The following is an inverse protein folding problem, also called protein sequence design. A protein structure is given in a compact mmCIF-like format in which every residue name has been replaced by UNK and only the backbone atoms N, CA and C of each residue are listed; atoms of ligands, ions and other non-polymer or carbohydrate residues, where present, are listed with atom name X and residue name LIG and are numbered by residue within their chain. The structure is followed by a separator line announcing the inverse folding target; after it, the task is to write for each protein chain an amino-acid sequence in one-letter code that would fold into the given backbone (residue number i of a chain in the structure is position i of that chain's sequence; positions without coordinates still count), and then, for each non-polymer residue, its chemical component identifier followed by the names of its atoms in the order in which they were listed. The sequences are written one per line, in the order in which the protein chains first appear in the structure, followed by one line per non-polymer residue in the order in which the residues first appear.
data_IF_288430167051
#
_entry.id   IF_288430167051
#
_cell.length_a   1.000
_cell.length_b   1.000
_cell.length_c   1.000
_cell.angle_alpha   90.00
_cell.angle_beta   90.00
_cell.angle_gamma   90.00
#
_symmetry.space_group_name_H-M   'P 1'
#
loop_
_entity.id
_entity.type
_entity.pdbx_description
1 polymer ?
#
# COMPACT_ATOMS: atom_id res chain seq x y z
N UNK A 1 -39.55 21.82 -16.83
CA UNK A 1 -39.38 20.39 -16.15
C UNK A 1 -38.40 20.87 -15.84
N UNK A 2 -38.39 20.62 -14.42
CA UNK A 2 -36.98 20.66 -14.00
C UNK A 2 -37.03 19.20 -13.71
N UNK A 3 -35.86 18.90 -14.40
CA UNK A 3 -35.41 17.16 -13.85
C UNK A 3 -34.65 17.58 -13.03
N UNK A 4 -35.12 16.93 -11.36
CA UNK A 4 -33.93 16.77 -10.18
C UNK A 4 -32.96 15.94 -10.02
N UNK A 5 -31.59 16.47 -9.81
CA UNK A 5 -30.37 15.87 -10.08
C UNK A 5 -30.21 14.59 -9.11
N UNK A 6 -30.05 13.54 -9.44
CA UNK A 6 -29.46 12.26 -8.36
C UNK A 6 -28.17 11.84 -9.42
N UNK A 7 -27.38 12.57 -9.15
CA UNK A 7 -25.98 11.87 -9.07
C UNK A 7 -25.98 11.39 -7.82
N UNK A 8 -25.57 9.93 -7.98
CA UNK A 8 -25.07 9.14 -7.11
C UNK A 8 -23.55 9.46 -6.98
N UNK A 9 -23.42 10.57 -5.23
CA UNK A 9 -21.95 11.30 -5.65
C UNK A 9 -21.13 10.13 -4.34
N UNK A 10 -20.90 8.56 -5.69
CA UNK A 10 -20.00 7.94 -5.23
C UNK A 10 -18.10 8.86 -4.60
N UNK A 11 -17.96 9.20 -3.93
CA UNK A 11 -16.64 9.98 -3.65
C UNK A 11 -15.75 8.74 -4.79
N UNK A 12 -14.97 9.75 -5.56
CA UNK A 12 -13.91 9.13 -6.22
C UNK A 12 -13.14 7.81 -5.44
N UNK A 13 -13.49 6.65 -4.99
CA UNK A 13 -12.51 5.58 -4.69
C UNK A 13 -11.30 5.89 -5.46
N UNK A 14 -9.99 6.37 -4.84
CA UNK A 14 -8.53 6.74 -5.39
C UNK A 14 -8.16 5.17 -5.66
N UNK A 15 -8.93 4.82 -7.03
CA UNK A 15 -8.54 3.76 -8.00
C UNK A 15 -6.92 3.80 -8.18
N UNK A 16 -5.92 3.82 -7.25
CA UNK A 16 -4.56 3.48 -7.77
C UNK A 16 -4.62 2.56 -9.06
N UNK A 17 -3.82 3.14 -10.84
CA UNK A 17 -4.12 2.18 -11.34
C UNK A 17 -3.02 0.93 -10.96
N UNK A 18 -3.11 -0.66 -11.67
CA UNK A 18 -2.38 -1.06 -11.27
C UNK A 18 -0.75 -0.75 -11.29
N UNK A 19 -0.32 -0.51 -11.98
CA UNK A 19 0.96 0.31 -12.71
C UNK A 19 1.83 1.62 -11.43
N UNK A 20 0.57 2.12 -10.69
CA UNK A 20 1.18 2.74 -9.62
C UNK A 20 0.88 1.99 -8.33
N UNK A 21 0.02 1.30 -8.50
CA UNK A 21 0.62 0.02 -7.05
C UNK A 21 1.39 -0.53 -7.04
N UNK A 22 1.88 -0.73 -8.19
CA UNK A 22 3.04 -1.31 -8.58
C UNK A 22 4.25 -0.91 -7.95
N UNK A 23 4.62 0.32 -8.98
CA UNK A 23 5.51 1.72 -8.21
C UNK A 23 5.66 1.93 -6.66
N UNK A 24 4.05 2.32 -6.72
CA UNK A 24 4.33 2.24 -4.59
C UNK A 24 5.13 1.31 -4.14
N UNK A 25 4.87 -0.14 -4.39
CA UNK A 25 5.41 -1.53 -3.74
C UNK A 25 6.81 -1.43 -3.64
N UNK A 26 7.28 -0.96 -5.15
CA UNK A 26 8.80 -1.17 -5.19
C UNK A 26 9.85 0.22 -4.31
N UNK A 27 8.48 0.90 -4.55
CA UNK A 27 9.51 2.24 -3.71
C UNK A 27 9.38 1.64 -1.85
N UNK A 28 8.51 0.79 -1.55
CA UNK A 28 7.89 0.70 -0.64
C UNK A 28 8.84 -0.52 0.23
N UNK A 29 9.63 -1.20 -0.65
CA UNK A 29 10.59 -2.34 -0.91
C UNK A 29 12.63 -1.33 -0.34
N UNK A 30 12.56 -0.56 -1.37
CA UNK A 30 13.46 0.12 -1.17
C UNK A 30 13.59 0.94 0.00
N UNK A 31 12.40 1.26 0.58
CA UNK A 31 12.55 1.91 1.96
C UNK A 31 12.95 1.16 2.79
N UNK A 32 12.13 -0.22 3.16
CA UNK A 32 12.33 -1.31 3.78
C UNK A 32 13.86 -2.05 3.98
N UNK A 33 14.51 -2.04 2.94
CA UNK A 33 15.69 -2.09 2.56
C UNK A 33 16.81 -0.80 3.64
N UNK A 34 16.42 0.29 3.19
CA UNK A 34 17.27 1.26 4.04
C UNK A 34 16.91 1.28 5.25
N UNK A 35 15.83 1.04 5.76
CA UNK A 35 15.85 1.64 7.21
C UNK A 35 16.36 -0.01 7.96
N UNK A 36 16.52 -0.98 7.53
CA UNK A 36 17.13 -2.20 7.44
C UNK A 36 18.69 -1.96 8.01
N UNK A 37 19.20 -1.38 6.78
CA UNK A 37 20.62 -1.15 7.27
C UNK A 37 20.81 -0.03 7.86
N UNK A 38 19.78 0.89 8.39
CA UNK A 38 19.73 1.79 8.94
C UNK A 38 19.58 1.09 10.61
N UNK A 39 19.15 -0.14 10.59
CA UNK A 39 18.46 -0.22 11.80
C UNK A 39 17.28 0.56 12.92
N UNK A 40 16.80 0.54 12.15
CA UNK A 40 15.93 1.73 12.09
C UNK A 40 13.93 0.70 12.18
N UNK A 41 13.84 -0.20 13.35
CA UNK A 41 13.13 -1.02 13.45
C UNK A 41 11.81 -0.43 13.17
N UNK A 42 11.06 0.94 13.73
CA UNK A 42 10.03 1.58 13.56
C UNK A 42 9.56 1.52 11.73
N UNK A 43 10.34 2.34 11.13
CA UNK A 43 10.63 2.69 9.70
C UNK A 43 10.41 1.38 9.23
N UNK A 44 10.83 -0.07 9.74
CA UNK A 44 11.24 -1.24 8.72
C UNK A 44 9.38 -1.53 9.02
N UNK A 45 8.98 -1.49 10.34
CA UNK A 45 7.41 -1.86 10.71
C UNK A 45 6.20 -1.05 9.55
N UNK A 46 6.79 0.51 9.52
CA UNK A 46 6.11 0.67 8.95
C UNK A 46 5.52 0.92 7.21
N UNK A 47 7.23 0.08 6.60
CA UNK A 47 7.38 -0.27 5.52
C UNK A 47 6.57 -1.61 5.34
N UNK A 48 7.17 -2.43 6.12
CA UNK A 48 5.83 -3.54 6.01
C UNK A 48 4.53 -3.77 5.90
N UNK A 49 3.81 -2.85 6.32
CA UNK A 49 2.63 -2.18 6.74
C UNK A 49 2.32 -2.24 5.19
N UNK A 50 3.19 -1.03 4.76
CA UNK A 50 2.81 -0.64 3.25
C UNK A 50 3.25 -1.53 2.41
N UNK A 51 4.11 -2.54 2.00
CA UNK A 51 4.02 -3.49 1.59
C UNK A 51 3.11 -4.55 1.55
N UNK A 52 2.83 -4.79 2.36
CA UNK A 52 1.68 -6.15 2.66
C UNK A 52 0.21 -5.54 1.96
N UNK A 53 -0.51 -4.38 2.54
CA UNK A 53 -1.37 -3.40 1.63
C UNK A 53 -1.48 -3.36 0.22
N UNK A 54 -0.19 -3.23 -0.08
CA UNK A 54 -0.17 -2.83 -1.36
C UNK A 54 -0.14 -4.37 -2.09
N UNK A 55 0.12 -5.51 -1.46
CA UNK A 55 0.38 -6.89 -2.29
C UNK A 55 -1.35 -7.64 -2.15
N UNK A 56 -2.02 -6.86 -1.08
CA UNK A 56 -3.41 -7.23 -1.19
C UNK A 56 -4.54 -7.09 -1.92
N UNK A 57 -3.71 -5.16 -2.28
CA UNK A 57 -4.77 -4.63 -3.40
C UNK A 57 -4.37 -5.31 -4.41
N UNK A 58 -3.02 -5.68 -4.61
CA UNK A 58 -2.77 -6.35 -6.37
C UNK A 58 -3.43 -7.75 -6.22
N UNK A 59 -3.78 -8.42 -5.17
CA UNK A 59 -3.93 -9.65 -5.38
C UNK A 59 -2.72 -10.33 -5.60
N UNK A 60 -1.13 -10.54 -5.17
CA UNK A 60 -0.65 -11.18 -4.82
C UNK A 60 -0.06 -11.50 -3.55
N UNK A 61 0.84 -12.60 -3.38
CA UNK A 61 1.14 -13.43 -2.05
C UNK A 61 1.98 -11.89 -1.18
N UNK A 62 1.34 -11.89 -0.09
CA UNK A 62 1.44 -11.50 0.78
C UNK A 62 3.00 -11.41 1.82
N UNK A 63 4.03 -10.61 2.09
CA UNK A 63 5.31 -10.64 2.35
C UNK A 63 5.00 -10.62 4.09
N UNK A 64 5.67 -12.08 4.43
CA UNK A 64 5.84 -11.97 5.79
C UNK A 64 7.06 -10.96 6.33
N UNK A 65 7.27 -10.72 7.84
CA UNK A 65 8.40 -10.33 7.85
C UNK A 65 8.66 -10.68 9.68
N UNK A 66 9.64 -11.84 9.77
CA UNK A 66 9.40 -12.92 11.09
C UNK A 66 10.23 -11.88 12.35
N UNK A 67 11.62 -11.05 11.83
CA UNK A 67 12.74 -10.57 12.52
C UNK A 67 11.89 -8.98 13.06
N UNK A 68 10.34 -8.76 12.99
CA UNK A 68 9.32 -7.58 13.25
C UNK A 68 8.28 -8.35 13.78
N UNK A 69 8.01 -9.37 13.87
CA UNK A 69 6.62 -10.28 14.85
C UNK A 69 5.71 -10.45 13.46
N UNK A 70 5.29 -9.64 12.06
CA UNK A 70 4.74 -9.69 11.51
C UNK A 70 4.39 -10.88 10.44
N UNK A 71 3.43 -11.46 10.52
CA UNK A 71 3.19 -12.79 9.47
C UNK A 71 1.77 -12.34 8.85
#
# INVERSE_FOLDING_TARGET
MTAIMSLHHEAPKNNFTTGQSWGALRKAWKGYRIAKVQGDSNKMREYAGKIRKIQGELGVSVASFPHLGIN
#
